data_IF_026429094865
#
_entry.id   IF_026429094865
#
_cell.length_a   1.000
_cell.length_b   1.000
_cell.length_c   1.000
_cell.angle_alpha   90.00
_cell.angle_beta   90.00
_cell.angle_gamma   90.00
#
_symmetry.space_group_name_H-M   'P 1'
#
loop_
_entity.id
_entity.type
_entity.pdbx_description
1 polymer ?
#
# COMPACT_ATOMS: atom_id res chain seq x y z
N UNK A 1 -16.49 -11.47 -7.54
CA UNK A 1 -15.72 -11.03 -8.42
C UNK A 1 -15.68 -9.79 -8.34
N UNK A 2 -17.10 -8.50 -8.30
CA UNK A 2 -16.38 -7.14 -8.11
C UNK A 2 -16.07 -7.08 -6.55
N UNK A 3 -16.67 -7.40 -5.29
CA UNK A 3 -16.29 -7.39 -4.63
C UNK A 3 -14.76 -8.02 -4.17
N UNK A 4 -14.44 -9.19 -4.38
CA UNK A 4 -13.09 -9.55 -4.83
C UNK A 4 -11.67 -8.59 -5.53
N UNK A 5 -12.61 -8.15 -6.56
CA UNK A 5 -11.44 -6.94 -7.10
C UNK A 5 -11.47 -5.53 -6.25
N UNK A 6 -12.07 -5.52 -5.43
CA UNK A 6 -11.93 -4.25 -4.21
C UNK A 6 -10.71 -4.93 -3.28
N UNK A 7 -11.37 -6.00 -2.58
CA UNK A 7 -10.35 -6.69 -1.79
C UNK A 7 -9.21 -7.00 -2.03
N UNK A 8 -8.72 -7.55 -3.38
CA UNK A 8 -7.55 -7.64 -4.66
C UNK A 8 -7.16 -5.71 -4.65
N UNK A 9 -7.10 -4.81 -5.11
CA UNK A 9 -6.98 -3.40 -4.47
C UNK A 9 -6.98 -2.77 -3.28
N UNK A 10 -7.84 -3.77 -2.76
CA UNK A 10 -7.40 -3.07 -1.11
C UNK A 10 -6.01 -3.94 -0.46
N UNK A 11 -5.33 -4.88 -0.64
CA UNK A 11 -4.32 -5.48 -0.15
C UNK A 11 -2.86 -4.46 -0.98
N UNK A 12 -3.08 -4.13 -2.18
CA UNK A 12 -1.98 -3.65 -3.26
C UNK A 12 -0.97 -2.83 -1.52
N UNK A 13 0.17 -2.78 -1.49
CA UNK A 13 1.08 -2.15 -1.23
C UNK A 13 1.31 -0.90 -1.42
N UNK A 14 0.48 -0.22 -2.47
CA UNK A 14 0.54 1.41 -2.76
C UNK A 14 0.48 2.44 -1.60
N UNK A 15 -0.57 2.19 -0.69
CA UNK A 15 -0.66 3.10 0.74
C UNK A 15 0.69 3.29 1.43
N UNK A 16 1.10 1.91 1.60
CA UNK A 16 2.78 1.89 2.98
C UNK A 16 3.80 2.30 1.29
N UNK A 17 3.86 1.91 0.36
CA UNK A 17 4.79 2.48 -0.38
C UNK A 17 4.68 3.94 -0.38
N UNK A 18 3.79 4.66 -0.80
CA UNK A 18 3.25 6.18 -0.63
C UNK A 18 3.85 6.69 0.44
N UNK A 19 3.42 6.31 1.83
CA UNK A 19 4.06 6.49 2.81
C UNK A 19 5.75 6.63 2.90
N UNK A 20 6.37 5.72 3.10
CA UNK A 20 7.44 5.64 3.12
C UNK A 20 8.68 6.41 1.82
N UNK A 21 8.05 6.32 0.46
CA UNK A 21 8.46 6.99 -0.65
C UNK A 21 8.26 8.45 -0.32
N UNK A 22 7.04 8.74 -0.09
CA UNK A 22 6.50 10.26 0.32
C UNK A 22 7.49 11.13 1.18
N UNK A 23 8.10 10.78 2.06
CA UNK A 23 9.03 11.43 2.88
C UNK A 23 10.43 11.71 2.38
N UNK A 24 10.95 11.15 1.48
CA UNK A 24 12.11 10.80 0.52
C UNK A 24 12.07 12.29 -0.37
N UNK A 25 10.31 12.02 -1.26
CA UNK A 25 10.00 12.49 -2.22
C UNK A 25 10.28 14.19 -1.23
N UNK A 26 9.77 14.25 0.17
CA UNK A 26 9.45 16.23 0.40
C UNK A 26 11.33 16.09 0.62
N UNK A 27 12.19 14.97 1.07
CA UNK A 27 12.94 15.82 1.38
C UNK A 27 14.09 16.72 -0.10
N UNK A 28 13.86 15.41 -1.02
CA UNK A 28 14.18 15.85 -2.26
C UNK A 28 13.94 16.95 -3.12
N UNK A 29 11.81 17.29 -2.53
CA UNK A 29 11.62 18.48 -2.77
C UNK A 29 12.31 19.95 -2.10
N UNK A 30 12.81 19.70 -0.71
CA UNK A 30 13.60 20.65 -0.46
C UNK A 30 14.99 21.04 -0.32
N UNK A 31 15.73 20.22 -1.32
CA UNK A 31 17.09 19.86 -2.22
C UNK A 31 17.10 21.05 -2.98
N UNK A 32 15.79 21.10 -3.74
CA UNK A 32 15.43 22.04 -5.11
C UNK A 32 15.15 23.30 -4.36
N UNK A 33 14.93 24.16 -5.71
CA UNK A 33 14.99 25.68 -5.24
C UNK A 33 13.09 26.31 -4.65
N UNK A 34 12.59 25.11 -4.54
CA UNK A 34 10.91 25.56 -4.27
C UNK A 34 11.03 25.20 -2.47
N UNK A 35 11.24 26.33 -1.89
CA UNK A 35 11.06 26.02 0.14
C UNK A 35 9.54 26.36 0.56
N UNK A 36 8.65 27.05 -0.47
CA UNK A 36 7.16 27.61 0.18
C UNK A 36 6.60 26.43 0.21
N UNK A 37 5.82 26.21 1.26
CA UNK A 37 4.87 25.20 1.83
C UNK A 37 3.95 24.71 0.37
N UNK A 38 3.22 26.05 0.06
CA UNK A 38 2.06 26.11 -0.63
C UNK A 38 2.40 25.99 -2.18
N UNK A 39 3.68 26.01 -2.70
CA UNK A 39 3.61 26.09 -3.70
C UNK A 39 4.63 24.50 -3.66
N UNK A 40 5.06 23.37 -2.87
CA UNK A 40 5.28 22.08 -2.75
C UNK A 40 4.32 21.30 -3.09
N UNK A 41 3.02 21.92 -2.12
CA UNK A 41 1.51 21.22 -1.75
C UNK A 41 1.05 21.18 -3.01
N UNK A 42 1.16 22.43 -4.00
CA UNK A 42 0.20 22.65 -5.33
C UNK A 42 1.09 21.52 -6.38
N UNK A 43 2.20 21.54 -6.06
CA UNK A 43 2.70 20.63 -7.35
C UNK A 43 3.04 19.32 -6.71
N UNK A 44 2.99 18.60 -5.74
CA UNK A 44 2.42 17.49 -5.53
C UNK A 44 1.12 16.64 -5.75
N UNK A 45 -0.21 18.16 -5.73
CA UNK A 45 -1.50 17.82 -5.75
C UNK A 45 -1.40 17.82 -6.97
N UNK A 46 -0.92 18.81 -8.10
CA UNK A 46 -1.54 18.58 -9.73
C UNK A 46 -0.49 17.31 -10.47
N UNK A 47 0.73 16.88 -9.70
CA UNK A 47 1.14 15.86 -10.21
C UNK A 47 0.84 14.67 -10.12
N UNK A 48 0.33 14.68 -8.56
CA UNK A 48 -0.18 13.43 -8.37
C UNK A 48 -1.47 13.31 -9.19
N UNK A 49 -2.38 13.84 -9.41
CA UNK A 49 -3.66 14.12 -10.33
C UNK A 49 -3.38 13.04 -11.56
N UNK A 50 -1.92 13.76 -12.44
CA UNK A 50 -1.80 13.26 -13.51
C UNK A 50 -1.13 12.11 -13.38
N UNK A 51 -0.42 11.72 -12.70
CA UNK A 51 -0.19 10.22 -12.08
C UNK A 51 -1.04 8.92 -12.26
N UNK A 52 -2.16 9.68 -11.35
CA UNK A 52 -3.34 8.80 -11.13
C UNK A 52 -4.25 8.61 -12.25
N UNK A 53 -4.45 9.79 -12.74
CA UNK A 53 -5.20 9.11 -14.28
C UNK A 53 -4.69 8.47 -15.01
N UNK A 54 -3.33 8.62 -15.43
CA UNK A 54 -2.08 7.60 -16.20
C UNK A 54 -2.43 6.10 -15.61
N UNK A 55 -2.54 6.16 -14.46
CA UNK A 55 -2.83 4.81 -13.53
C UNK A 55 -3.76 4.44 -14.01
N UNK A 56 -4.98 4.98 -13.16
CA UNK A 56 -6.19 4.08 -13.70
C UNK A 56 -6.12 3.99 -15.43
N UNK A 57 -6.19 4.63 -16.18
CA UNK A 57 -5.76 4.69 -17.92
C UNK A 57 -5.05 3.04 -18.05
N UNK A 58 -4.21 3.23 -17.48
CA UNK A 58 -3.50 2.14 -17.63
C UNK A 58 -3.96 0.70 -17.13
N UNK A 59 -4.34 0.77 -15.92
CA UNK A 59 -4.73 -0.32 -15.57
C UNK A 59 -6.20 -0.74 -15.78
N UNK A 60 -7.39 0.37 -16.17
CA UNK A 60 -8.10 0.23 -16.70
C UNK A 60 -8.31 -0.64 -18.18
N UNK A 61 -7.28 -0.21 -18.59
CA UNK A 61 -6.67 -1.02 -19.80
C UNK A 61 -6.55 -2.37 -19.86
N UNK A 62 -5.64 -2.44 -18.79
CA UNK A 62 -5.31 -3.74 -18.73
C UNK A 62 -6.61 -4.41 -18.23
N UNK A 63 -6.98 -3.83 -17.28
CA UNK A 63 -8.65 -4.87 -16.97
C UNK A 63 -9.50 -5.24 -18.55
N UNK A 64 -9.56 -4.36 -19.17
CA UNK A 64 -10.41 -4.61 -20.11
C UNK A 64 -9.64 -5.59 -20.88
N UNK A 65 -8.43 -5.30 -21.66
CA UNK A 65 -7.55 -6.60 -22.01
C UNK A 65 -7.81 -8.02 -21.80
N UNK A 66 -7.82 -7.84 -20.28
CA UNK A 66 -8.16 -9.26 -19.55
C UNK A 66 -9.51 -9.78 -19.44
N UNK A 67 -9.96 -8.87 -19.68
CA UNK A 67 -12.04 -9.21 -19.79
C UNK A 67 -11.94 -10.00 -21.30
N UNK A 68 -11.26 -8.92 -22.31
CA UNK A 68 -11.51 -9.55 -23.38
C UNK A 68 -10.79 -10.63 -24.12
N UNK A 69 -9.24 -11.41 -23.42
CA UNK A 69 -8.93 -12.47 -23.58
C UNK A 69 -8.97 -13.34 -22.55
N UNK A 70 -9.98 -13.67 -22.13
CA UNK A 70 -10.21 -14.15 -20.83
C UNK A 70 -10.59 -15.85 -21.18
N UNK A 71 -11.13 -16.07 -22.46
CA UNK A 71 -11.70 -17.25 -22.85
C UNK A 71 -10.23 -17.88 -23.36
N UNK A 72 -8.90 -17.38 -23.20
CA UNK A 72 -7.88 -18.06 -23.78
C UNK A 72 -6.48 -18.13 -23.33
N UNK A 73 -7.08 -17.63 -21.71
CA UNK A 73 -6.35 -18.49 -20.68
C UNK A 73 -6.12 -19.58 -19.82
N UNK A 74 -5.08 -20.23 -19.65
CA UNK A 74 -5.28 -21.91 -19.28
C UNK A 74 -5.74 -21.88 -18.29
N UNK A 75 -6.51 -22.61 -17.40
CA UNK A 75 -7.31 -22.99 -16.33
C UNK A 75 -6.24 -22.79 -15.30
N UNK A 76 -6.49 -22.13 -14.04
CA UNK A 76 -5.07 -22.10 -13.03
C UNK A 76 -3.72 -21.24 -13.53
N UNK A 77 -3.70 -20.71 -14.38
CA UNK A 77 -2.72 -19.36 -14.68
C UNK A 77 -2.20 -19.03 -13.90
N UNK A 78 -0.95 -18.97 -13.03
CA UNK A 78 -0.35 -17.92 -12.40
C UNK A 78 -0.52 -15.97 -12.95
N UNK A 79 -0.63 -15.46 -12.38
CA UNK A 79 -0.88 -13.92 -12.53
C UNK A 79 0.57 -13.71 -13.76
N UNK A 80 1.63 -14.51 -13.74
CA UNK A 80 2.59 -13.76 -14.39
C UNK A 80 2.22 -14.40 -16.16
N UNK A 81 1.63 -15.78 -15.95
CA UNK A 81 1.24 -16.22 -17.16
C UNK A 81 0.21 -15.61 -17.59
N UNK A 82 -0.88 -14.79 -17.14
CA UNK A 82 -1.81 -14.04 -17.78
C UNK A 82 -1.39 -12.57 -18.16
N UNK A 83 -0.39 -12.28 -17.48
CA UNK A 83 -0.02 -11.19 -18.51
C UNK A 83 1.47 -11.32 -19.15
N UNK A 84 1.64 -12.21 -19.28
CA UNK A 84 2.95 -12.61 -20.24
C UNK A 84 2.16 -12.98 -21.51
N UNK A 85 0.75 -13.83 -21.66
CA UNK A 85 -0.15 -14.47 -22.21
C UNK A 85 -0.86 -13.10 -23.06
N UNK A 86 -1.29 -12.56 -22.38
CA UNK A 86 -1.96 -11.19 -22.66
C UNK A 86 -0.84 -10.31 -23.78
N UNK A 87 0.62 -10.69 -23.15
CA UNK A 87 1.42 -9.59 -23.91
C UNK A 87 2.12 -10.32 -25.29
N UNK A 88 1.77 -11.28 -25.44
CA UNK A 88 2.04 -12.15 -26.72
C UNK A 88 0.97 -12.50 -27.87
N UNK A 89 -0.33 -12.17 -27.22
CA UNK A 89 -1.69 -12.47 -28.19
C UNK A 89 -1.71 -11.11 -28.41
N UNK A 90 -1.73 -9.71 -27.54
CA UNK A 90 -1.77 -8.50 -28.29
C UNK A 90 -0.59 -8.57 -29.34
N UNK A 91 0.77 -8.42 -29.35
CA UNK A 91 1.34 -7.72 -29.57
C UNK A 91 2.73 -8.64 -30.15
N UNK A 92 2.62 -9.74 -29.66
CA UNK A 92 3.54 -11.15 -29.91
C UNK A 92 4.62 -11.12 -29.26
N UNK A 93 5.96 -11.54 -30.08
CA UNK A 93 7.18 -11.75 -28.81
C UNK A 93 7.65 -10.25 -28.68
N UNK A 94 7.34 -9.44 -29.88
CA UNK A 94 7.89 -8.28 -29.62
C UNK A 94 7.49 -7.36 -27.89
N UNK A 95 6.26 -7.92 -28.39
CA UNK A 95 5.22 -7.01 -26.99
C UNK A 95 6.08 -8.13 -25.35
N UNK A 96 6.26 -9.29 -25.57
CA UNK A 96 6.60 -9.67 -24.46
C UNK A 96 8.03 -9.67 -23.74
N UNK A 97 9.09 -9.47 -24.57
CA UNK A 97 10.11 -8.46 -24.51
C UNK A 97 10.11 -7.14 -23.79
N UNK A 98 8.98 -6.71 -24.67
CA UNK A 98 8.84 -5.21 -24.19
C UNK A 98 8.08 -4.66 -22.63
N UNK A 99 7.47 -5.75 -22.48
CA UNK A 99 6.97 -6.01 -21.13
C UNK A 99 7.90 -6.58 -19.90
N UNK A 100 8.49 -7.24 -20.24
CA UNK A 100 9.85 -7.78 -19.51
C UNK A 100 10.72 -6.60 -18.74
N UNK A 101 11.23 -5.98 -19.91
CA UNK A 101 12.11 -4.62 -19.70
C UNK A 101 11.47 -3.84 -18.48
N UNK A 102 9.71 -3.09 -19.23
CA UNK A 102 9.26 -2.21 -18.42
C UNK A 102 8.72 -2.75 -17.06
N UNK A 103 8.05 -3.93 -16.97
CA UNK A 103 8.49 -4.44 -15.30
C UNK A 103 9.27 -4.59 -14.68
N UNK A 104 10.92 -5.02 -15.05
CA UNK A 104 11.58 -5.07 -14.50
C UNK A 104 12.16 -2.83 -14.09
N UNK A 105 11.77 -2.21 -15.15
CA UNK A 105 12.15 -0.90 -15.12
C UNK A 105 11.08 -0.25 -13.56
N UNK A 106 9.95 -0.26 -13.83
CA UNK A 106 8.77 0.01 -12.97
C UNK A 106 9.54 -1.31 -11.29
N UNK A 107 9.42 -1.77 -11.63
CA UNK A 107 10.00 -3.05 -10.08
C UNK A 107 11.59 -2.23 -9.47
N UNK A 108 12.05 -2.16 -10.60
CA UNK A 108 13.82 -1.22 -10.26
C UNK A 108 13.47 -0.28 -9.52
N UNK A 109 12.43 1.02 -10.05
CA UNK A 109 12.11 1.92 -8.96
C UNK A 109 11.46 2.32 -8.29
N UNK A 110 10.84 1.26 -8.13
CA UNK A 110 9.61 1.02 -6.69
C UNK A 110 10.74 0.40 -5.70
N UNK A 111 11.42 -0.16 -5.95
CA UNK A 111 12.82 -0.87 -4.70
C UNK A 111 13.28 -0.41 -4.66
N UNK A 112 14.25 1.04 -5.09
CA UNK A 112 14.68 2.22 -4.77
C UNK A 112 13.91 3.16 -3.92
N UNK A 113 13.13 3.39 -4.36
CA UNK A 113 11.78 4.16 -3.34
C UNK A 113 12.22 3.38 -2.18
N UNK A 114 11.42 2.56 -2.20
CA UNK A 114 11.03 1.80 -0.95
C UNK A 114 12.61 1.89 0.26
N UNK A 115 13.84 1.29 -0.31
CA UNK A 115 14.95 1.29 0.18
C UNK A 115 15.35 1.98 0.90
N UNK A 116 15.80 3.30 -0.18
CA UNK A 116 16.07 4.65 0.00
C UNK A 116 15.26 5.22 0.84
N UNK A 117 13.74 5.01 1.30
CA UNK A 117 12.95 5.86 2.17
C UNK A 117 13.35 4.89 3.94
N UNK A 118 13.74 3.92 3.81
CA UNK A 118 13.81 2.55 4.64
C UNK A 118 15.29 3.09 5.10
N UNK A 119 16.21 3.65 4.12
CA UNK A 119 17.87 3.97 5.18
C UNK A 119 17.06 5.08 5.29
N UNK A 120 16.60 6.35 4.80
CA UNK A 120 16.49 7.98 5.05
C UNK A 120 15.92 7.80 6.59
N UNK A 121 15.06 7.07 6.97
CA UNK A 121 14.05 6.53 8.29
C UNK A 121 14.77 6.40 8.99
N UNK A 122 15.69 5.43 8.98
CA UNK A 122 16.92 4.82 9.88
C UNK A 122 18.16 5.92 9.92
N UNK A 123 18.59 6.80 8.91
CA UNK A 123 19.46 7.67 9.56
C UNK A 123 18.85 8.77 10.30
N UNK A 124 17.42 9.13 10.33
CA UNK A 124 16.73 10.03 10.90
C UNK A 124 16.83 9.31 12.16
N UNK A 125 16.73 8.20 12.97
CA UNK A 125 16.71 7.94 14.24
C UNK A 125 17.91 7.61 14.49
N UNK A 126 19.01 7.80 13.96
CA UNK A 126 20.83 7.51 13.96
C UNK A 126 21.31 8.99 13.95
N UNK A 127 20.55 10.20 14.61
CA UNK A 127 21.01 11.32 14.50
C UNK A 127 21.61 11.76 13.12
N UNK A 128 20.75 11.50 12.25
CA UNK A 128 21.39 11.77 10.47
C UNK A 128 22.37 11.41 10.04
N UNK A 129 23.06 10.21 10.23
CA UNK A 129 24.55 9.64 10.12
C UNK A 129 24.30 9.28 8.98
N UNK A 130 24.99 9.38 7.86
CA UNK A 130 25.45 8.79 6.37
C UNK A 130 26.03 7.34 6.27
N UNK A 131 26.75 6.92 7.27
CA UNK A 131 26.68 5.41 7.62
C UNK A 131 25.74 4.85 7.82
N UNK A 132 24.81 5.41 8.70
CA UNK A 132 23.36 4.15 8.59
C UNK A 132 22.64 4.55 7.36
N UNK A 133 23.13 4.92 6.86
CA UNK A 133 21.52 5.11 5.37
C UNK A 133 22.85 4.51 4.56
N UNK A 134 23.77 4.27 4.44
CA UNK A 134 24.60 3.26 3.43
C UNK A 134 24.56 1.83 4.01
N UNK A 135 24.43 1.46 5.27
CA UNK A 135 24.59 0.30 5.64
C UNK A 135 23.29 0.07 5.75
N UNK A 136 22.35 0.57 6.00
CA UNK A 136 20.95 0.31 5.95
C UNK A 136 20.29 -0.46 4.43
N UNK A 137 20.36 0.49 3.72
CA UNK A 137 20.58 0.32 2.08
C UNK A 137 20.74 -1.06 1.32
N UNK A 138 22.47 -1.10 2.17
CA UNK A 138 23.10 -2.04 1.34
C UNK A 138 22.49 -3.52 1.89
N UNK A 139 22.03 -3.72 3.20
CA UNK A 139 21.62 -4.67 3.54
C UNK A 139 19.31 -5.25 3.82
N UNK A 140 18.95 -3.79 3.00
CA UNK A 140 17.71 -3.98 2.29
C UNK A 140 17.98 -4.54 1.11
N UNK A 141 18.82 -4.09 0.17
CA UNK A 141 19.07 -4.71 -0.71
C UNK A 141 19.82 -5.93 -1.02
N UNK A 142 20.47 -6.50 -0.68
CA UNK A 142 21.05 -7.79 0.12
C UNK A 142 19.57 -9.11 0.19
N UNK A 143 18.75 -8.42 1.35
CA UNK A 143 17.55 -8.82 1.77
C UNK A 143 16.95 -8.91 0.48
N UNK A 144 16.51 -7.97 -0.32
CA UNK A 144 15.51 -7.64 -1.32
C UNK A 144 16.05 -8.70 -3.14
N UNK A 145 17.44 -9.10 -3.03
CA UNK A 145 18.11 -10.35 -3.70
C UNK A 145 17.56 -11.28 -3.35
N UNK A 146 17.92 -11.57 -2.10
CA UNK A 146 17.78 -13.01 -1.26
C UNK A 146 16.21 -13.38 -1.39
N UNK A 147 15.24 -12.75 -1.23
CA UNK A 147 14.06 -12.95 -1.41
C UNK A 147 12.67 -12.74 -2.32
N UNK A 148 14.17 -12.04 -3.79
CA UNK A 148 13.54 -12.02 -4.79
C UNK A 148 14.12 -13.16 -5.79
N UNK A 149 14.52 -13.72 -4.87
CA UNK A 149 15.18 -15.42 -5.63
C UNK A 149 14.02 -16.92 -5.84
N UNK A 150 13.10 -16.38 -4.77
CA UNK A 150 11.89 -17.43 -4.51
C UNK A 150 11.21 -17.16 -5.47
N UNK A 151 9.84 -18.31 -5.47
CA UNK A 151 8.80 -18.07 -6.14
C UNK A 151 8.03 -16.92 -5.20
N UNK A 152 6.98 -16.19 -6.46
CA UNK A 152 6.26 -15.14 -6.18
C UNK A 152 4.94 -15.30 -5.27
N UNK A 153 4.12 -16.62 -5.22
CA UNK A 153 3.32 -17.33 -4.14
C UNK A 153 4.07 -17.35 -2.92
N UNK A 154 4.95 -17.65 -2.70
CA UNK A 154 5.64 -18.17 -1.55
C UNK A 154 5.58 -16.81 -0.85
N UNK A 155 6.75 -15.49 -1.70
CA UNK A 155 6.88 -14.20 -1.36
C UNK A 155 5.22 -13.31 -0.93
N UNK A 156 4.56 -13.65 -1.40
CA UNK A 156 3.06 -13.09 -0.89
C UNK A 156 2.28 -13.83 -0.01
N UNK A 157 2.55 -15.07 0.58
CA UNK A 157 2.23 -16.15 1.78
C UNK A 157 3.14 -14.98 2.90
N UNK A 158 4.38 -15.06 2.45
CA UNK A 158 5.28 -13.82 3.64
C UNK A 158 4.67 -12.56 3.89
N UNK A 159 4.11 -12.09 3.12
CA UNK A 159 3.67 -10.38 3.26
C UNK A 159 2.43 -10.38 3.30
N UNK A 160 1.74 -10.99 2.99
CA UNK A 160 0.06 -11.15 3.69
C UNK A 160 -0.42 -10.56 5.08
N UNK A 161 0.35 -11.39 5.96
CA UNK A 161 -0.15 -11.61 7.27
C UNK A 161 0.99 -9.89 7.71
N UNK A 162 1.73 -9.12 7.08
CA UNK A 162 1.97 -8.16 7.44
C UNK A 162 1.73 -6.87 6.99
N UNK A 163 1.02 -7.38 5.81
CA UNK A 163 -0.22 -6.09 4.96
C UNK A 163 -1.51 -6.22 5.82
N UNK A 164 -2.11 -7.32 6.18
CA UNK A 164 -3.40 -7.50 6.70
C UNK A 164 -3.35 -6.45 8.31
N UNK A 165 -1.83 -6.50 8.76
CA UNK A 165 -2.06 -5.43 10.13
C UNK A 165 -1.62 -4.38 9.90
N UNK A 166 -0.89 -3.68 9.03
CA UNK A 166 -0.05 -2.51 9.26
C UNK A 166 -0.87 -1.66 7.67
N UNK A 167 -1.66 -2.40 6.83
CA UNK A 167 -2.46 -1.95 5.84
C UNK A 167 -3.52 -0.59 6.59
N UNK A 168 -4.70 -1.36 7.68
CA UNK A 168 -5.90 -0.52 8.31
C UNK A 168 -4.99 1.07 9.01
N UNK A 169 -4.05 0.54 9.81
CA UNK A 169 -3.26 1.65 10.55
C UNK A 169 -3.03 3.08 9.09
N UNK A 170 -2.32 2.60 8.42
CA UNK A 170 -1.61 3.24 7.01
C UNK A 170 -2.89 4.01 6.73
N UNK A 171 -4.08 3.14 6.16
CA UNK A 171 -5.46 3.86 5.68
C UNK A 171 -5.95 4.75 6.65
N UNK A 172 -5.59 4.87 7.80
CA UNK A 172 -6.58 5.31 8.95
C UNK A 172 -5.36 6.79 9.27
N UNK A 173 -4.31 6.59 9.13
CA UNK A 173 -3.02 7.89 9.39
C UNK A 173 -3.46 8.66 8.45
N UNK A 174 -3.90 7.89 6.63
CA UNK A 174 -3.79 9.07 5.82
C UNK A 174 -4.54 9.88 6.04
N UNK A 175 -6.24 9.15 6.07
CA UNK A 175 -7.51 10.07 6.44
C UNK A 175 -7.32 10.72 7.25
N UNK A 176 -7.13 10.55 8.21
CA UNK A 176 -7.03 11.14 9.44
C UNK A 176 -5.95 12.18 9.53
N UNK A 177 -4.77 12.47 8.65
CA UNK A 177 -3.84 13.39 8.22
C UNK A 177 -4.28 14.33 6.83
N UNK A 178 -4.89 14.12 6.39
CA UNK A 178 -5.80 14.62 5.15
C UNK A 178 -7.17 15.97 5.65
N UNK A 179 -7.71 15.28 7.09
CA UNK A 179 -8.80 15.81 7.43
C UNK A 179 -8.30 17.00 8.35
N UNK A 180 -9.20 17.87 8.38
CA UNK A 180 -8.75 19.33 8.98
C UNK A 180 -8.23 19.23 10.97
N UNK A 181 -7.79 19.76 11.20
CA UNK A 181 -7.75 19.65 12.75
C UNK A 181 -8.95 19.89 13.73
N UNK A 182 -9.75 20.23 13.62
CA UNK A 182 -10.92 20.68 14.52
C UNK A 182 -11.82 18.35 13.96
N UNK A 183 -11.31 17.97 12.82
CA UNK A 183 -12.05 16.96 13.15
C UNK A 183 -11.02 16.23 13.46
N UNK A 184 -10.12 16.48 13.60
CA UNK A 184 -8.81 14.75 13.82
C UNK A 184 -8.39 15.38 15.10
N UNK A 185 -8.98 15.98 16.15
CA UNK A 185 -7.83 16.21 16.70
C UNK A 185 -7.12 15.44 17.63
N UNK A 186 -6.02 15.27 18.60
CA UNK A 186 -5.27 14.59 19.11
C UNK A 186 -5.87 13.14 20.03
N UNK A 187 -6.94 13.96 20.59
CA UNK A 187 -7.45 12.71 21.28
C UNK A 187 -8.04 11.91 20.18
N UNK A 188 -9.16 12.16 19.51
CA UNK A 188 -9.74 10.91 18.20
C UNK A 188 -8.73 10.23 17.63
N UNK A 189 -8.04 11.46 17.14
CA UNK A 189 -6.81 10.69 16.22
C UNK A 189 -6.22 9.40 16.50
N UNK A 190 -5.59 9.96 17.80
CA UNK A 190 -4.85 8.50 19.10
C UNK A 190 -6.01 7.39 19.25
N UNK A 191 -7.10 7.54 19.56
CA UNK A 191 -8.31 6.56 19.52
C UNK A 191 -8.80 6.02 18.35
N UNK A 192 -9.14 6.56 17.56
CA UNK A 192 -9.23 5.71 15.98
C UNK A 192 -7.91 4.70 15.70
N UNK A 193 -6.96 5.41 15.74
CA UNK A 193 -5.36 5.04 15.15
C UNK A 193 -5.37 3.34 16.28
N UNK A 194 -5.79 3.48 17.78
CA UNK A 194 -5.24 2.47 18.61
C UNK A 194 -6.51 1.34 18.44
N UNK A 195 -8.23 1.68 18.19
CA UNK A 195 -8.93 0.97 17.76
C UNK A 195 -8.73 0.36 16.38
N UNK A 196 -8.07 0.94 15.80
CA UNK A 196 -8.48 0.25 14.30
C UNK A 196 -6.59 -0.83 14.59
N UNK A 197 -5.98 -0.43 15.36
CA UNK A 197 -4.91 -1.23 15.84
C UNK A 197 -5.05 -2.77 16.78
N UNK A 198 -6.24 -2.41 17.51
CA UNK A 198 -6.90 -3.86 18.39
C UNK A 198 -7.71 -4.12 17.46
N UNK A 199 -8.53 -3.91 16.58
CA UNK A 199 -8.92 -4.84 15.83
C UNK A 199 -8.86 -5.17 14.36
N UNK A 200 -7.33 -5.00 14.19
CA UNK A 200 -6.49 -5.73 13.05
C UNK A 200 -5.62 -7.28 13.66
N UNK A 201 -5.82 -6.99 14.97
CA UNK A 201 -5.29 -8.42 15.32
C UNK A 201 -6.02 -9.81 14.90
N UNK A 202 -6.99 -9.62 15.08
CA UNK A 202 -7.90 -10.97 15.02
C UNK A 202 -7.77 -11.38 13.58
N UNK A 203 -7.49 -10.32 12.26
CA UNK A 203 -7.40 -10.38 10.78
C UNK A 203 -6.10 -10.96 10.87
N UNK A 204 -4.78 -10.66 11.41
CA UNK A 204 -3.72 -11.12 11.23
C UNK A 204 -3.42 -12.57 12.42
N UNK A 205 -3.93 -12.65 13.27
CA UNK A 205 -3.80 -13.81 14.00
C UNK A 205 -4.71 -15.38 12.77
N UNK A 206 -5.94 -14.65 12.40
CA UNK A 206 -6.70 -16.13 11.41
C UNK A 206 -5.99 -16.25 10.27
N UNK A 207 -4.68 -15.53 10.10
CA UNK A 207 -3.87 -16.78 9.34
C UNK A 207 -2.86 -17.33 9.43
N UNK A 208 -2.74 -17.47 11.33
CA UNK A 208 -1.57 -18.62 11.70
C UNK A 208 -2.81 -19.66 12.75
N UNK A 209 -4.13 -19.17 13.16
CA UNK A 209 -4.74 -20.26 14.35
C UNK A 209 -6.12 -20.33 13.36
N UNK A 210 -6.49 -21.68 13.37
CA UNK A 210 -7.28 -21.81 12.62
C UNK A 210 -9.01 -21.09 13.43
N UNK A 211 -9.39 -20.96 11.82
CA UNK A 211 -10.91 -19.92 12.06
C UNK A 211 -11.80 -19.81 12.85
N UNK A 212 -11.74 -21.46 13.71
CA UNK A 212 -12.61 -22.17 14.25
C UNK A 212 -12.63 -21.46 15.91
N UNK A 213 -11.76 -20.53 16.06
CA UNK A 213 -11.28 -20.43 17.29
C UNK A 213 -11.45 -18.59 17.26
N UNK A 214 -11.63 -18.11 16.23
CA UNK A 214 -12.00 -16.95 15.77
C UNK A 214 -13.56 -16.69 15.31
N UNK A 215 -14.27 -18.07 14.69
CA UNK A 215 -15.57 -17.88 14.39
C UNK A 215 -16.59 -16.73 15.22
N UNK A 216 -16.41 -17.21 16.85
CA UNK A 216 -17.10 -16.33 17.71
C UNK A 216 -16.79 -14.87 17.74
N UNK A 217 -15.72 -14.34 17.73
CA UNK A 217 -15.30 -12.64 17.51
C UNK A 217 -15.72 -12.22 15.90
N UNK A 218 -15.23 -13.28 15.01
CA UNK A 218 -15.70 -12.41 13.14
C UNK A 218 -16.79 -12.64 13.19
N UNK A 219 -17.44 -13.24 14.28
CA UNK A 219 -19.25 -13.34 13.46
C UNK A 219 -19.81 -12.22 14.02
N UNK A 220 -19.12 -11.33 14.80
CA UNK A 220 -19.89 -10.22 15.95
C UNK A 220 -19.22 -9.20 15.43
N UNK A 221 -18.27 -9.06 14.15
CA UNK A 221 -17.97 -7.87 13.49
C UNK A 221 -18.67 -7.66 12.40
N UNK A 222 -18.96 -7.10 11.88
CA UNK A 222 -19.43 -7.04 10.81
C UNK A 222 -18.22 -6.42 9.69
N UNK A 223 -17.98 -7.21 8.31
CA UNK A 223 -16.94 -7.17 7.68
C UNK A 223 -15.60 -7.88 8.20
N UNK A 224 -15.21 -8.37 9.28
CA UNK A 224 -14.42 -9.03 9.51
C UNK A 224 -14.36 -10.11 8.87
N UNK A 225 -15.01 -11.03 8.11
CA UNK A 225 -14.71 -11.80 6.98
C UNK A 225 -14.17 -11.93 5.69
N UNK A 226 -14.38 -10.82 5.64
CA UNK A 226 -13.27 -9.76 4.24
C UNK A 226 -12.20 -9.14 5.00
N UNK A 227 -11.39 -9.61 5.95
CA UNK A 227 -10.42 -8.89 7.26
C UNK A 227 -10.46 -7.22 6.85
N UNK A 228 -11.74 -6.58 7.00
CA UNK A 228 -12.06 -5.36 6.94
C UNK A 228 -12.80 -5.21 8.41
N UNK A 229 -12.60 -6.11 9.77
CA UNK A 229 -13.01 -5.59 10.94
C UNK A 229 -12.46 -4.25 11.46
N UNK A 230 -11.58 -3.70 11.10
CA UNK A 230 -11.33 -2.43 11.46
C UNK A 230 -12.24 -1.19 10.80
N UNK A 231 -12.59 -1.39 9.88
CA UNK A 231 -13.69 -0.23 9.41
C UNK A 231 -14.85 0.19 10.31
N UNK A 232 -15.83 -0.72 10.54
CA UNK A 232 -16.40 -0.16 11.28
C UNK A 232 -16.59 0.56 12.33
N UNK A 233 -15.70 -0.22 13.24
CA UNK A 233 -15.43 0.31 14.67
C UNK A 233 -14.41 1.72 14.67
N UNK A 234 -13.13 1.54 13.36
CA UNK A 234 -12.67 3.24 13.29
C UNK A 234 -13.87 3.99 13.18
N UNK A 235 -14.17 4.06 12.20
CA UNK A 235 -15.58 4.85 11.62
C UNK A 235 -16.73 5.26 12.31
N UNK A 236 -17.26 4.47 13.53
CA UNK A 236 -17.73 4.56 14.77
C UNK A 236 -17.25 5.79 15.94
N UNK A 237 -15.89 5.24 16.46
CA UNK A 237 -15.06 5.99 16.81
C UNK A 237 -15.03 7.26 16.73
N UNK A 238 -14.04 7.83 15.81
CA UNK A 238 -14.22 8.94 14.91
C UNK A 238 -15.86 9.70 14.59
N UNK A 239 -16.51 9.13 14.33
CA UNK A 239 -17.88 9.96 14.51
C UNK A 239 -18.16 10.57 16.01
N UNK A 240 -18.20 9.20 16.44
CA UNK A 240 -18.46 9.73 18.03
C UNK A 240 -17.67 10.84 18.93
N UNK A 241 -16.58 10.34 18.70
CA UNK A 241 -15.28 11.31 19.02
C UNK A 241 -15.32 13.04 18.90
N UNK A 242 -15.81 12.87 17.55
CA UNK A 242 -16.43 14.22 16.88
C UNK A 242 -17.57 14.68 17.43
N UNK A 243 -18.64 14.08 18.01
CA UNK A 243 -19.48 14.74 18.44
C UNK A 243 -19.24 14.74 19.51
N UNK A 244 -18.32 14.23 20.39
CA UNK A 244 -18.42 14.40 22.25
C UNK A 244 -17.38 15.45 22.15
N UNK A 245 -16.24 15.85 20.72
CA UNK A 245 -15.51 17.08 21.00
C UNK A 245 -16.23 18.47 20.68
N UNK A 246 -16.53 19.53 21.66
CA UNK A 246 -17.03 20.46 20.98
C UNK A 246 -15.77 21.16 19.98
N UNK A 247 -16.50 21.91 19.43
CA UNK A 247 -15.75 22.56 18.24
C UNK A 247 -15.08 23.33 18.85
N UNK A 248 -13.11 22.92 19.11
CA UNK A 248 -12.23 24.04 19.13
C UNK A 248 -12.51 24.91 17.94
N UNK A 249 -13.18 26.14 18.65
CA UNK A 249 -13.49 27.86 18.41
C UNK A 249 -12.01 28.41 18.32
#
# INVERSE_FOLDING_TARGET
PFVDGILEGYQTFDAIAGVVVGAVMIVSLNLGNLHAFEAKQVLIKKSGIIAGVGLLLIYGGLILSGFLFSASFTENASRIDILTSLSLQTLGDFGRILLSVLVALACFTTAVGVVTGCADYLKGICKNSQKAFVITAAICSIIGILVGSFQVDFIIILAVPALMFLYPITIVLILLNVLPDKFASVLVFRAVVLVTFIFSIPDFLGYFISEDYLIGIKSWIPFANFNLGWVLPAFLLFLLGNFFQKPIN
#
